data_IF_947319351249
#
_entry.id   IF_947319351249
#
_cell.length_a   1.000
_cell.length_b   1.000
_cell.length_c   1.000
_cell.angle_alpha   90.00
_cell.angle_beta   90.00
_cell.angle_gamma   90.00
#
_symmetry.space_group_name_H-M   'P 1'
#
loop_
_entity.id
_entity.type
_entity.pdbx_description
1 polymer ?
#
# COMPACT_ATOMS: atom_id res chain seq x y z
N UNK A 1 -26.72 -22.31 -3.42
CA UNK A 1 -26.50 -20.36 -3.01
C UNK A 1 -27.31 -20.34 -1.81
N UNK A 2 -29.00 -21.18 -1.77
CA UNK A 2 -29.32 -20.77 -0.21
C UNK A 2 -29.12 -21.95 0.86
N UNK A 3 -28.65 -22.66 0.04
CA UNK A 3 -28.02 -23.96 1.26
C UNK A 3 -26.88 -23.72 1.53
N UNK A 4 -25.78 -23.72 0.64
CA UNK A 4 -24.59 -23.09 0.80
C UNK A 4 -24.70 -22.07 2.18
N UNK A 5 -25.35 -20.88 1.98
CA UNK A 5 -25.54 -19.44 2.60
C UNK A 5 -26.18 -20.05 4.04
N UNK A 6 -26.67 -20.67 4.42
CA UNK A 6 -27.66 -21.87 5.61
C UNK A 6 -26.42 -22.61 5.88
N UNK A 7 -25.51 -23.51 5.27
CA UNK A 7 -24.70 -23.94 6.22
C UNK A 7 -23.25 -23.54 6.82
N UNK A 8 -22.83 -22.13 5.98
CA UNK A 8 -21.91 -20.90 6.73
C UNK A 8 -21.93 -20.27 7.75
N UNK A 9 -23.37 -20.04 7.68
CA UNK A 9 -24.08 -18.88 8.73
C UNK A 9 -23.84 -17.45 8.23
N UNK A 10 -24.93 -16.87 7.91
CA UNK A 10 -24.52 -15.14 7.80
C UNK A 10 -23.50 -14.45 9.16
N UNK A 11 -22.29 -13.36 8.51
CA UNK A 11 -22.63 -12.98 7.14
C UNK A 11 -22.37 -13.83 6.22
N UNK A 12 -22.40 -14.42 4.74
CA UNK A 12 -21.26 -14.44 3.71
C UNK A 12 -20.70 -13.67 3.26
N UNK A 13 -19.79 -14.33 2.19
CA UNK A 13 -19.36 -13.50 0.69
C UNK A 13 -19.36 -13.81 -0.34
N UNK A 14 -19.77 -12.83 -1.20
CA UNK A 14 -20.76 -13.69 -2.46
C UNK A 14 -19.89 -12.49 -3.46
N UNK A 15 -19.07 -13.36 -4.57
CA UNK A 15 -18.05 -12.45 -5.10
C UNK A 15 -17.52 -11.36 -4.35
N UNK A 16 -18.45 -10.01 -3.81
CA UNK A 16 -17.41 -9.31 -3.53
C UNK A 16 -18.09 -7.96 -2.53
N UNK A 17 -19.05 -8.89 -2.32
CA UNK A 17 -20.11 -7.96 -0.58
C UNK A 17 -20.21 -8.68 0.41
N UNK A 18 -20.27 -8.34 1.27
CA UNK A 18 -20.49 -9.11 2.31
C UNK A 18 -22.17 -9.01 2.56
N UNK A 19 -22.93 -10.22 3.15
CA UNK A 19 -24.16 -10.53 2.79
C UNK A 19 -24.47 -10.56 3.84
N UNK A 20 -25.55 -10.03 4.76
CA UNK A 20 -26.04 -10.45 6.26
C UNK A 20 -27.51 -10.98 6.14
N UNK A 21 -28.38 -10.77 5.75
CA UNK A 21 -29.15 -11.94 5.32
C UNK A 21 -29.78 -12.57 4.38
N UNK A 22 -31.05 -12.80 4.12
CA UNK A 22 -31.23 -13.58 2.89
C UNK A 22 -31.57 -12.53 1.17
N UNK A 23 -32.46 -11.49 2.09
CA UNK A 23 -32.96 -10.24 1.46
C UNK A 23 -32.28 -10.03 0.72
N UNK A 24 -30.77 -9.58 0.91
CA UNK A 24 -29.65 -9.10 0.60
C UNK A 24 -29.17 -10.33 -0.13
N UNK A 25 -29.37 -11.36 -0.16
CA UNK A 25 -28.71 -12.34 -0.80
C UNK A 25 -29.13 -12.79 -2.04
N UNK A 26 -30.21 -12.81 -2.05
CA UNK A 26 -31.40 -13.16 -3.42
C UNK A 26 -30.82 -12.45 -4.64
N UNK A 27 -30.84 -10.49 -4.64
CA UNK A 27 -30.62 -10.00 -5.60
C UNK A 27 -29.42 -10.15 -6.21
N UNK A 28 -28.27 -10.15 -5.29
CA UNK A 28 -27.10 -10.04 -5.69
C UNK A 28 -26.94 -11.44 -6.28
N UNK A 29 -27.22 -12.97 -6.12
CA UNK A 29 -26.78 -14.12 -6.66
C UNK A 29 -27.89 -13.83 -8.15
N UNK A 30 -28.97 -13.74 -7.94
CA UNK A 30 -29.57 -13.48 -9.32
C UNK A 30 -28.93 -12.43 -10.53
N UNK A 31 -28.22 -11.52 -10.08
CA UNK A 31 -27.56 -10.60 -10.73
C UNK A 31 -26.23 -10.99 -11.20
N UNK A 32 -25.91 -12.00 -10.28
CA UNK A 32 -24.35 -12.58 -10.52
C UNK A 32 -24.67 -13.89 -11.27
N UNK A 33 -25.27 -14.52 -11.28
CA UNK A 33 -25.83 -15.60 -11.97
C UNK A 33 -26.13 -14.87 -13.30
N UNK A 34 -26.61 -14.33 -13.55
CA UNK A 34 -27.18 -13.59 -14.93
C UNK A 34 -25.80 -13.65 -16.08
N UNK A 35 -24.87 -13.14 -15.10
CA UNK A 35 -23.42 -13.09 -15.93
C UNK A 35 -22.18 -14.13 -15.99
N UNK A 36 -22.80 -15.43 -15.18
CA UNK A 36 -21.91 -16.19 -14.95
C UNK A 36 -22.46 -17.64 -14.73
N UNK A 37 -22.72 -18.52 -15.51
CA UNK A 37 -23.35 -20.06 -14.67
C UNK A 37 -22.93 -20.34 -13.29
N UNK A 38 -21.77 -20.21 -12.93
CA UNK A 38 -21.48 -20.42 -11.56
C UNK A 38 -21.00 -19.18 -10.32
N UNK A 39 -21.24 -19.55 -9.32
CA UNK A 39 -20.74 -18.52 -8.42
C UNK A 39 -20.04 -19.49 -7.06
N UNK A 40 -19.89 -18.41 -6.40
CA UNK A 40 -18.55 -18.89 -5.34
C UNK A 40 -19.64 -18.44 -4.30
N UNK A 41 -20.28 -18.72 -3.34
CA UNK A 41 -19.94 -18.41 -1.71
C UNK A 41 -19.05 -18.93 -0.18
N UNK A 42 -18.73 -18.22 -0.02
CA UNK A 42 -17.48 -18.27 1.07
C UNK A 42 -18.22 -17.81 2.58
N UNK A 43 -17.68 -18.44 3.21
CA UNK A 43 -17.37 -17.74 5.20
C UNK A 43 -16.92 -16.83 5.14
N UNK A 44 -17.62 -15.56 5.88
CA UNK A 44 -17.00 -13.98 6.04
C UNK A 44 -15.62 -14.15 6.44
N UNK A 45 -14.88 -13.58 6.34
CA UNK A 45 -13.41 -13.33 6.95
C UNK A 45 -13.20 -11.79 7.45
N UNK A 46 -14.32 -11.09 7.25
CA UNK A 46 -14.26 -9.94 8.03
C UNK A 46 -13.25 -9.79 8.95
N UNK A 47 -12.77 -8.57 9.21
CA UNK A 47 -11.61 -8.10 9.77
C UNK A 47 -10.18 -8.96 9.96
N UNK A 48 -10.06 -9.67 9.22
CA UNK A 48 -8.93 -10.43 8.76
C UNK A 48 -7.81 -9.78 7.92
N UNK A 49 -6.34 -10.02 8.30
CA UNK A 49 -5.37 -8.86 7.90
C UNK A 49 -5.21 -10.26 6.10
N UNK A 50 -4.90 -8.72 4.96
CA UNK A 50 -5.19 -9.78 3.91
C UNK A 50 -3.73 -9.66 3.63
N UNK A 51 -3.30 -10.24 2.85
CA UNK A 51 -1.56 -10.62 2.43
C UNK A 51 -1.31 -11.14 0.84
N UNK A 52 -0.60 -10.50 0.13
CA UNK A 52 -0.43 -11.06 -0.62
C UNK A 52 1.05 -11.25 -1.34
N UNK A 53 0.80 -12.80 -2.22
CA UNK A 53 2.39 -12.75 -2.39
C UNK A 53 2.67 -12.77 -4.22
N UNK A 54 4.09 -12.23 -4.26
CA UNK A 54 4.03 -12.44 -6.31
C UNK A 54 5.18 -13.57 -6.19
N UNK A 55 5.15 -14.16 -6.80
CA UNK A 55 5.47 -15.69 -6.49
C UNK A 55 6.59 -15.79 -8.36
N UNK A 56 7.47 -16.34 -8.24
CA UNK A 56 7.68 -16.69 -9.78
C UNK A 56 8.24 -18.00 -9.60
N UNK A 57 8.04 -18.90 -10.36
CA UNK A 57 8.90 -20.08 -10.66
C UNK A 57 9.45 -20.70 -11.91
N UNK A 58 10.61 -20.91 -12.22
CA UNK A 58 10.77 -21.73 -13.41
C UNK A 58 10.40 -23.11 -14.13
N UNK A 59 10.58 -23.38 -14.76
CA UNK A 59 10.60 -25.65 -15.09
C UNK A 59 11.95 -26.31 -14.34
N UNK A 60 12.44 -25.51 -14.01
CA UNK A 60 13.61 -26.49 -13.23
C UNK A 60 13.26 -26.54 -11.51
N UNK A 61 12.26 -26.18 -11.34
CA UNK A 61 11.57 -25.93 -10.24
C UNK A 61 12.31 -24.53 -8.77
N UNK A 62 12.72 -24.08 -9.72
CA UNK A 62 13.68 -22.78 -8.47
C UNK A 62 12.21 -21.71 -9.03
N UNK A 63 11.98 -21.55 -7.13
CA UNK A 63 10.65 -20.77 -6.74
C UNK A 63 11.26 -19.71 -5.72
N UNK A 64 10.65 -18.58 -6.28
CA UNK A 64 11.31 -17.28 -5.54
C UNK A 64 9.87 -16.35 -4.99
N UNK A 65 9.69 -15.47 -3.89
CA UNK A 65 8.86 -14.70 -3.20
C UNK A 65 9.45 -13.11 -3.69
N UNK A 66 9.10 -12.72 -4.89
CA UNK A 66 9.66 -11.54 -5.36
C UNK A 66 9.06 -10.37 -4.47
N UNK A 67 7.91 -10.22 -4.09
CA UNK A 67 7.09 -9.07 -3.07
C UNK A 67 6.32 -10.04 -2.21
N UNK A 68 6.34 -9.85 -1.40
CA UNK A 68 4.84 -9.24 -0.24
C UNK A 68 4.47 -8.26 0.17
N UNK A 69 3.52 -8.52 -0.07
CA UNK A 69 2.31 -6.95 0.27
C UNK A 69 0.89 -7.10 1.82
N UNK A 70 1.05 -6.54 2.18
CA UNK A 70 -0.39 -6.22 3.35
C UNK A 70 -1.38 -5.22 2.94
N UNK A 71 -2.17 -5.34 3.05
CA UNK A 71 -3.37 -4.39 3.01
C UNK A 71 -3.48 -3.57 4.37
N UNK A 72 -3.75 -2.37 4.49
CA UNK A 72 -3.65 -1.73 5.46
C UNK A 72 -5.19 -2.18 5.97
N UNK A 73 -6.35 -1.87 4.89
CA UNK A 73 -7.60 -2.42 5.12
C UNK A 73 -7.85 -3.99 5.09
N UNK A 74 -8.91 -4.28 6.74
CA UNK A 74 -8.61 -5.54 6.72
C UNK A 74 -9.78 -6.17 5.84
N UNK A 75 -9.40 -7.24 5.24
CA UNK A 75 -10.61 -8.32 4.02
C UNK A 75 -11.25 -8.08 3.77
N UNK A 76 -11.46 -6.35 2.91
CA UNK A 76 -12.45 -5.67 2.30
C UNK A 76 -12.87 -6.69 1.08
N UNK A 77 -14.14 -6.74 0.77
CA UNK A 77 -14.59 -7.87 -0.21
C UNK A 77 -13.66 -7.24 -2.10
N UNK A 78 -13.31 -6.09 -1.71
CA UNK A 78 -12.48 -6.01 -3.31
C UNK A 78 -11.01 -5.58 -3.51
N UNK A 79 -10.22 -6.09 -3.60
CA UNK A 79 -8.71 -6.87 -3.67
C UNK A 79 -7.96 -5.01 -4.14
N UNK A 80 -8.83 -4.64 -5.44
CA UNK A 80 -7.72 -3.27 -6.12
C UNK A 80 -8.22 -2.18 -5.81
N UNK A 81 -9.22 -1.99 -4.68
CA UNK A 81 -9.74 -0.81 -4.01
C UNK A 81 -8.96 -0.72 -2.54
N UNK A 82 -8.23 -1.50 -1.63
CA UNK A 82 -7.45 -1.42 -0.58
C UNK A 82 -6.15 -0.40 -0.82
N UNK A 83 -6.04 0.06 0.39
CA UNK A 83 -4.59 0.75 0.63
C UNK A 83 -3.70 -0.48 1.16
N UNK A 84 -2.53 -0.24 0.16
CA UNK A 84 -1.39 -1.79 0.28
C UNK A 84 -0.05 -0.82 0.60
N UNK A 85 0.38 -1.63 1.95
CA UNK A 85 1.71 -1.38 2.02
C UNK A 85 3.08 -2.56 1.75
N UNK A 86 3.85 -2.09 1.53
CA UNK A 86 5.18 -2.79 0.90
C UNK A 86 6.28 -2.82 1.43
N UNK A 87 6.85 -3.40 2.32
CA UNK A 87 6.86 -5.05 2.27
C UNK A 87 5.82 -5.02 3.10
N UNK A 88 5.28 -6.12 3.94
CA UNK A 88 4.15 -6.59 4.77
C UNK A 88 4.80 -6.02 5.93
N UNK A 89 4.08 -5.25 6.87
CA UNK A 89 4.66 -4.42 8.26
C UNK A 89 4.42 -5.46 9.58
N UNK A 90 3.08 -6.27 10.07
CA UNK A 90 2.74 -6.62 10.79
C UNK A 90 2.42 -8.47 11.02
N UNK A 91 3.79 -9.00 10.05
CA UNK A 91 3.49 -10.33 9.63
C UNK A 91 5.03 -10.65 11.12
N UNK A 92 4.90 -11.54 11.62
CA UNK A 92 5.70 -12.28 12.66
C UNK A 92 6.85 -13.27 11.66
N UNK A 93 7.76 -13.28 12.09
CA UNK A 93 8.67 -14.35 11.23
C UNK A 93 7.67 -15.59 10.82
N UNK A 94 7.20 -16.42 11.78
CA UNK A 94 6.84 -17.48 11.62
C UNK A 94 5.59 -17.52 10.35
N UNK A 95 4.42 -16.51 10.55
CA UNK A 95 3.55 -16.18 9.77
C UNK A 95 4.59 -15.66 8.27
N UNK A 96 5.26 -15.19 8.15
CA UNK A 96 5.67 -14.95 6.90
C UNK A 96 6.14 -16.23 6.23
N UNK A 97 6.82 -17.41 7.18
CA UNK A 97 7.39 -17.70 6.53
C UNK A 97 6.78 -19.20 6.63
N UNK A 98 5.38 -19.59 7.07
CA UNK A 98 4.46 -20.27 7.38
C UNK A 98 3.72 -20.29 5.33
N UNK A 99 3.36 -18.18 5.27
CA UNK A 99 2.29 -17.91 4.02
C UNK A 99 3.44 -18.08 2.68
N UNK A 100 4.72 -17.92 2.86
CA UNK A 100 5.92 -18.45 2.23
C UNK A 100 5.59 -19.81 1.70
N UNK A 101 5.48 -20.78 2.79
CA UNK A 101 5.91 -22.13 2.11
C UNK A 101 4.73 -22.37 1.60
N UNK A 102 3.88 -22.39 1.65
CA UNK A 102 2.35 -22.27 1.49
C UNK A 102 2.02 -21.93 0.23
N UNK A 103 2.49 -20.75 -0.44
CA UNK A 103 2.56 -19.95 -1.46
C UNK A 103 3.10 -21.03 -2.63
N UNK A 104 4.58 -21.30 -2.16
CA UNK A 104 5.59 -22.51 -3.04
C UNK A 104 4.98 -23.77 -3.81
N UNK A 105 4.18 -24.32 -2.32
CA UNK A 105 3.13 -25.23 -2.49
C UNK A 105 2.11 -24.97 -3.70
N UNK A 106 1.16 -24.56 -3.13
CA UNK A 106 0.03 -24.44 -4.51
C UNK A 106 0.79 -23.60 -5.39
N UNK A 107 1.64 -23.13 -6.03
CA UNK A 107 2.34 -22.72 -7.24
C UNK A 107 2.98 -24.61 -7.53
N UNK A 108 3.72 -24.89 -7.01
CA UNK A 108 4.07 -26.49 -7.42
C UNK A 108 2.49 -27.28 -7.52
N UNK A 109 1.74 -27.35 -6.82
CA UNK A 109 0.60 -28.24 -6.80
C UNK A 109 -0.09 -27.86 -8.23
N UNK A 110 -0.22 -26.89 -8.29
CA UNK A 110 -0.63 -25.53 -9.91
C UNK A 110 0.30 -26.12 -11.21
N UNK A 111 0.78 -26.45 -11.30
CA UNK A 111 2.04 -26.61 -11.97
C UNK A 111 2.73 -25.43 -12.92
N UNK A 112 3.20 -24.58 -12.23
CA UNK A 112 2.53 -23.04 -12.69
C UNK A 112 4.29 -22.86 -13.22
N UNK A 113 4.57 -22.19 -14.22
CA UNK A 113 5.75 -22.26 -14.86
C UNK A 113 5.62 -20.48 -14.84
N UNK A 114 5.98 -19.35 -14.85
CA UNK A 114 6.29 -18.17 -14.57
C UNK A 114 5.84 -17.27 -13.35
N UNK A 115 5.10 -15.98 -13.29
CA UNK A 115 4.66 -15.22 -12.09
C UNK A 115 3.11 -16.02 -12.06
N UNK A 116 2.57 -15.94 -10.70
CA UNK A 116 1.55 -15.67 -10.16
C UNK A 116 1.42 -15.15 -8.82
N UNK A 117 0.36 -14.56 -8.65
CA UNK A 117 -0.18 -14.14 -7.10
C UNK A 117 -1.00 -14.32 -6.33
N UNK A 118 -0.57 -14.94 -5.20
CA UNK A 118 -1.26 -15.69 -4.35
C UNK A 118 -1.85 -14.83 -3.09
N UNK A 119 -2.91 -14.96 -3.30
CA UNK A 119 -4.17 -14.04 -1.49
C UNK A 119 -4.13 -14.59 -0.92
N UNK A 120 -3.85 -14.23 0.87
CA UNK A 120 -4.09 -14.83 2.04
C UNK A 120 -5.13 -13.62 2.78
N UNK A 121 -6.10 -14.61 3.51
CA UNK A 121 -6.48 -14.09 5.02
C UNK A 121 -5.87 -14.58 5.67
N UNK A 122 -5.25 -13.91 6.82
CA UNK A 122 -4.50 -14.16 8.37
C UNK A 122 -5.31 -13.54 9.20
N UNK A 123 -5.80 -14.51 9.97
CA UNK A 123 -6.27 -14.65 11.35
C UNK A 123 -5.39 -13.49 12.22
N UNK A 124 -6.13 -12.38 12.90
CA UNK A 124 -5.01 -11.77 13.83
C UNK A 124 -4.67 -11.74 15.21
N UNK A 125 -5.28 -12.93 15.37
CA UNK A 125 -5.55 -13.53 16.58
C UNK A 125 -4.87 -14.68 16.70
N UNK A 126 -5.07 -15.75 15.81
CA UNK A 126 -4.02 -16.76 15.31
C UNK A 126 -3.11 -17.34 14.01
N UNK A 127 -2.74 -18.22 13.56
CA UNK A 127 -1.31 -18.61 12.55
C UNK A 127 -2.61 -19.18 12.14
N UNK A 128 -4.43 -19.23 11.99
CA UNK A 128 -5.20 -19.40 10.97
C UNK A 128 -5.21 -18.75 9.70
N UNK A 129 -5.13 -19.31 8.83
CA UNK A 129 -5.29 -18.87 7.47
C UNK A 129 -6.33 -19.28 6.41
N UNK A 130 -6.51 -18.58 5.15
CA UNK A 130 -7.14 -19.26 4.18
C UNK A 130 -6.60 -18.47 3.00
N UNK A 131 -6.69 -19.54 2.13
CA UNK A 131 -6.14 -19.07 0.68
C UNK A 131 -7.26 -18.47 0.20
N UNK A 132 -7.20 -16.96 -0.65
CA UNK A 132 -8.26 -15.83 -0.71
C UNK A 132 -8.66 -16.83 -2.38
N UNK A 133 -7.40 -16.53 -3.53
CA UNK A 133 -7.42 -16.66 -4.48
C UNK A 133 -5.88 -16.88 -4.96
N UNK A 134 -5.73 -17.68 -6.29
CA UNK A 134 -4.08 -17.89 -7.34
C UNK A 134 -4.75 -16.92 -8.30
N UNK A 135 -4.00 -15.96 -8.62
CA UNK A 135 -3.91 -15.15 -10.54
C UNK A 135 -2.97 -15.98 -10.88
N UNK A 136 -3.17 -16.71 -11.70
CA UNK A 136 -2.26 -17.24 -12.57
C UNK A 136 -1.68 -16.33 -13.99
N UNK A 137 -1.37 -15.06 -13.41
CA UNK A 137 -0.96 -14.61 -14.85
C UNK A 137 -0.37 -13.08 -13.86
N UNK A 138 -0.19 -12.17 -14.84
CA UNK A 138 0.44 -11.09 -14.38
C UNK A 138 -1.00 -10.04 -13.99
N UNK A 139 -0.69 -9.58 -13.27
CA UNK A 139 -1.87 -8.24 -12.39
C UNK A 139 -1.67 -6.72 -12.19
N UNK A 140 -2.14 -6.05 -11.69
CA UNK A 140 -1.95 -4.67 -11.51
C UNK A 140 -0.83 -4.77 -10.32
N UNK A 141 -1.18 -5.81 -9.62
CA UNK A 141 -0.23 -6.00 -8.50
C UNK A 141 1.07 -6.14 -8.75
N UNK A 142 1.38 -7.29 -9.94
CA UNK A 142 2.68 -7.82 -10.15
C UNK A 142 2.98 -6.41 -10.99
N UNK A 143 2.84 -5.38 -11.26
CA UNK A 143 3.32 -3.82 -12.09
C UNK A 143 3.72 -3.39 -11.07
N UNK A 144 2.70 -3.18 -9.46
CA UNK A 144 3.10 -2.38 -8.51
C UNK A 144 4.38 -3.40 -7.83
N UNK A 145 4.38 -4.28 -7.42
CA UNK A 145 5.48 -5.04 -7.13
C UNK A 145 7.19 -5.08 -8.27
N UNK A 146 6.70 -4.84 -8.84
CA UNK A 146 8.22 -4.59 -10.39
C UNK A 146 8.04 -2.92 -10.33
N UNK A 147 7.82 -2.31 -9.77
CA UNK A 147 7.89 -0.64 -9.39
C UNK A 147 8.57 -0.69 -7.98
N UNK A 148 7.95 -1.66 -6.82
CA UNK A 148 8.51 -0.95 -5.90
C UNK A 148 9.56 -2.43 -5.53
N UNK A 149 9.84 -2.93 -5.78
CA UNK A 149 10.97 -3.73 -5.98
C UNK A 149 12.24 -3.82 -6.90
N UNK A 150 12.41 -3.18 -7.96
CA UNK A 150 12.90 -2.94 -9.46
C UNK A 150 12.90 -4.11 -9.82
N UNK A 151 12.13 -5.35 -9.62
CA UNK A 151 12.47 -6.68 -10.26
C UNK A 151 11.16 -6.92 -11.53
N UNK A 152 11.86 -7.01 -12.62
CA UNK A 152 10.92 -7.35 -13.59
C UNK A 152 10.54 -8.21 -13.97
N UNK A 153 9.01 -8.11 -13.12
CA UNK A 153 8.33 -9.81 -13.46
C UNK A 153 7.88 -9.69 -14.92
N UNK A 154 7.63 -8.90 -15.62
CA UNK A 154 6.90 -8.47 -17.19
C UNK A 154 8.09 -9.53 -17.65
N UNK A 155 9.28 -8.55 -17.72
CA UNK A 155 10.62 -9.21 -18.71
C UNK A 155 11.01 -10.43 -18.07
N UNK A 156 10.77 -11.35 -16.59
CA UNK A 156 11.46 -12.66 -16.21
C UNK A 156 10.27 -13.35 -16.64
N UNK A 157 9.34 -13.51 -16.13
CA UNK A 157 7.83 -14.21 -16.99
C UNK A 157 7.99 -14.74 -18.17
N UNK A 158 8.36 -13.77 -19.10
CA UNK A 158 8.29 -13.77 -21.20
C UNK A 158 9.77 -14.63 -21.55
N UNK A 159 10.87 -14.08 -20.56
CA UNK A 159 12.10 -15.56 -20.58
C UNK A 159 11.60 -16.53 -20.07
N UNK A 160 11.19 -16.33 -18.92
CA UNK A 160 10.55 -18.35 -18.38
C UNK A 160 10.07 -18.95 -19.17
N UNK A 161 8.88 -18.06 -19.43
CA UNK A 161 7.46 -19.08 -20.53
C UNK A 161 8.60 -19.32 -21.99
N UNK A 162 9.66 -19.30 -22.57
CA UNK A 162 10.95 -19.10 -23.20
C UNK A 162 11.90 -20.37 -22.78
N UNK A 163 11.25 -21.38 -21.74
CA UNK A 163 12.34 -21.99 -21.04
C UNK A 163 13.53 -22.34 -20.64
N UNK A 164 14.18 -20.71 -20.57
CA UNK A 164 15.28 -20.07 -19.73
C UNK A 164 15.02 -20.81 -18.42
N UNK A 165 16.16 -20.54 -17.10
CA UNK A 165 16.05 -20.65 -16.15
C UNK A 165 16.67 -19.57 -15.02
N UNK A 166 15.69 -19.29 -14.12
CA UNK A 166 16.15 -17.99 -13.20
C UNK A 166 17.14 -17.80 -12.80
N UNK A 167 18.22 -19.06 -12.96
CA UNK A 167 19.92 -19.10 -12.48
C UNK A 167 20.51 -18.51 -13.56
N UNK A 168 20.42 -18.44 -14.86
CA UNK A 168 20.48 -17.76 -15.96
C UNK A 168 20.43 -16.52 -16.58
N UNK A 169 19.33 -16.19 -16.04
CA UNK A 169 18.62 -14.62 -16.17
C UNK A 169 19.75 -13.50 -15.19
N UNK A 170 20.32 -12.66 -15.85
CA UNK A 170 20.89 -11.64 -15.05
C UNK A 170 20.04 -10.57 -14.44
N UNK A 171 20.55 -10.47 -13.41
CA UNK A 171 19.48 -8.89 -12.64
C UNK A 171 19.94 -7.51 -12.96
N UNK A 172 18.97 -7.02 -14.34
CA UNK A 172 19.46 -5.76 -14.57
C UNK A 172 19.66 -4.70 -13.74
N UNK A 173 19.40 -4.69 -12.85
CA UNK A 173 19.82 -3.37 -11.77
C UNK A 173 20.76 -3.33 -11.33
N UNK A 174 21.28 -4.45 -10.81
CA UNK A 174 22.83 -5.00 -10.05
C UNK A 174 23.97 -5.35 -11.43
N UNK A 175 23.44 -6.24 -12.78
CA UNK A 175 24.27 -6.73 -13.57
C UNK A 175 25.13 -7.72 -13.04
N UNK A 176 25.43 -7.80 -12.01
CA UNK A 176 26.30 -8.93 -11.77
C UNK A 176 25.76 -10.16 -10.94
N UNK A 177 24.70 -10.02 -10.28
CA UNK A 177 23.84 -11.16 -9.91
C UNK A 177 22.81 -11.83 -10.94
N UNK A 178 21.85 -12.51 -10.54
CA UNK A 178 21.03 -13.62 -11.24
C UNK A 178 20.03 -12.99 -10.76
N UNK A 179 18.54 -13.47 -11.35
CA UNK A 179 17.11 -13.59 -11.41
C UNK A 179 16.90 -14.15 -10.33
N UNK A 180 17.10 -15.48 -9.68
CA UNK A 180 16.76 -16.17 -8.78
C UNK A 180 17.15 -15.62 -7.14
N UNK A 181 16.21 -14.81 -6.80
CA UNK A 181 17.18 -14.12 -5.50
C UNK A 181 15.03 -13.33 -5.23
N UNK A 182 15.45 -13.61 -3.98
CA UNK A 182 14.36 -12.50 -3.30
C UNK A 182 14.41 -11.20 -2.92
N UNK A 183 14.00 -10.15 -3.43
CA UNK A 183 13.94 -9.20 -3.12
C UNK A 183 14.19 -8.22 -1.81
N UNK A 184 15.55 -7.71 -1.13
CA UNK A 184 15.31 -6.79 0.00
C UNK A 184 15.10 -5.65 -0.02
N UNK A 185 14.57 -4.76 0.61
CA UNK A 185 13.98 -3.26 0.33
C UNK A 185 14.05 -2.97 1.94
N UNK A 186 14.94 -1.38 1.58
CA UNK A 186 15.25 -0.77 2.77
C UNK A 186 14.60 0.71 2.51
N UNK A 187 13.14 0.61 1.99
CA UNK A 187 12.17 1.10 1.99
C UNK A 187 10.76 0.83 1.95
N UNK A 188 9.78 1.78 2.64
CA UNK A 188 8.60 1.06 2.74
C UNK A 188 7.85 1.57 1.21
N UNK A 189 6.84 1.31 0.73
CA UNK A 189 6.41 1.45 -0.92
C UNK A 189 4.60 1.53 -0.10
N UNK A 190 4.53 2.55 -0.31
CA UNK A 190 2.16 2.70 -0.23
C UNK A 190 1.72 2.96 -1.72
N UNK A 191 0.59 2.43 -1.80
CA UNK A 191 -0.20 2.19 -2.70
C UNK A 191 -2.04 3.06 -1.79
N UNK A 192 -2.33 3.92 -2.88
CA UNK A 192 -3.35 4.31 -2.54
C UNK A 192 -4.40 4.58 -4.01
N UNK A 193 -5.38 3.89 -4.22
CA UNK A 193 -6.45 3.76 -5.26
C UNK A 193 -6.80 4.76 -5.11
N UNK A 194 -7.05 5.68 -6.39
CA UNK A 194 -7.69 6.91 -6.76
C UNK A 194 -9.27 6.69 -6.05
N UNK A 195 -9.81 8.00 -5.04
CA UNK A 195 -11.31 8.09 -4.87
C UNK A 195 -11.99 8.93 -5.70
N UNK A 196 -12.48 8.68 -6.55
CA UNK A 196 -13.22 9.09 -7.40
C UNK A 196 -14.92 8.88 -6.80
N UNK A 197 -14.76 10.18 -6.01
CA UNK A 197 -16.04 10.09 -5.17
C UNK A 197 -16.90 11.34 -5.70
N UNK A 198 -16.77 12.06 -7.00
CA UNK A 198 -17.19 13.06 -7.29
C UNK A 198 -18.08 12.97 -8.55
N UNK A 199 -18.03 12.11 -9.28
CA UNK A 199 -18.72 11.86 -10.17
C UNK A 199 -19.72 11.37 -10.80
N UNK A 200 -20.46 10.59 -9.57
CA UNK A 200 -21.61 9.62 -10.00
C UNK A 200 -22.78 9.58 -8.77
N UNK A 201 -23.63 10.92 -8.77
CA UNK A 201 -24.36 11.43 -7.56
C UNK A 201 -25.85 10.40 -7.76
N UNK A 202 -26.04 9.85 -9.20
CA UNK A 202 -27.43 9.15 -9.73
C UNK A 202 -27.05 7.60 -10.01
N UNK A 203 -25.54 7.46 -9.56
CA UNK A 203 -25.07 5.62 -10.12
C UNK A 203 -25.10 5.50 -8.66
N UNK A 204 -26.27 4.50 -7.80
CA UNK A 204 -26.09 3.81 -6.70
C UNK A 204 -24.12 2.79 -6.57
N UNK A 205 -23.77 3.81 -6.26
CA UNK A 205 -22.18 2.95 -5.87
C UNK A 205 -21.43 1.92 -6.55
N UNK A 206 -22.11 1.69 -7.46
CA UNK A 206 -21.15 0.59 -8.38
C UNK A 206 -20.47 1.62 -9.13
N UNK A 207 -19.40 1.50 -8.46
CA UNK A 207 -17.92 2.40 -9.22
C UNK A 207 -17.32 1.13 -10.85
N UNK A 208 -17.12 1.87 -11.75
CA UNK A 208 -16.56 0.86 -12.79
C UNK A 208 -14.80 1.77 -12.76
N UNK A 209 -14.02 0.46 -13.29
CA UNK A 209 -12.54 0.59 -12.90
C UNK A 209 -12.31 1.73 -13.65
N UNK A 210 -11.96 3.25 -13.28
CA UNK A 210 -11.16 3.64 -14.16
C UNK A 210 -10.57 4.87 -12.63
N UNK A 211 -9.82 4.03 -12.41
CA UNK A 211 -8.45 3.86 -11.55
C UNK A 211 -7.25 4.37 -11.86
N UNK A 212 -6.36 5.61 -11.70
CA UNK A 212 -4.90 6.07 -11.84
C UNK A 212 -4.41 5.45 -10.50
N UNK A 213 -3.76 4.64 -10.34
CA UNK A 213 -3.46 3.74 -9.12
C UNK A 213 -1.79 4.60 -8.59
N UNK A 214 -1.74 5.15 -7.87
CA UNK A 214 -0.51 6.00 -7.12
C UNK A 214 0.14 5.67 -5.89
N UNK A 215 1.42 5.42 -6.33
CA UNK A 215 2.37 5.11 -5.23
C UNK A 215 3.30 5.94 -5.00
N UNK A 216 3.95 6.01 -3.52
CA UNK A 216 4.88 7.06 -3.12
C UNK A 216 6.31 5.80 -2.57
N UNK A 217 7.00 6.28 -2.34
CA UNK A 217 8.17 5.02 -1.44
C UNK A 217 8.89 6.06 -1.03
N UNK A 218 9.62 5.63 0.55
CA UNK A 218 10.03 6.22 1.24
C UNK A 218 10.56 5.27 2.55
N UNK A 219 11.60 5.87 3.40
CA UNK A 219 11.86 5.44 4.46
C UNK A 219 11.21 4.84 5.89
N UNK A 220 10.33 5.81 5.67
CA UNK A 220 9.42 5.34 7.18
C UNK A 220 8.19 5.68 6.10
N UNK A 221 7.04 4.60 7.02
CA UNK A 221 5.50 4.41 6.90
C UNK A 221 4.76 5.84 6.54
N UNK A 222 4.97 6.68 7.78
CA UNK A 222 4.62 8.14 7.83
C UNK A 222 4.82 9.33 6.59
N UNK A 223 5.88 9.27 6.43
CA UNK A 223 6.27 9.98 5.16
C UNK A 223 6.16 9.30 3.48
N UNK A 224 6.02 8.15 3.60
CA UNK A 224 5.59 7.72 2.49
C UNK A 224 4.24 7.17 2.36
N UNK A 225 3.69 7.46 3.08
CA UNK A 225 2.41 7.63 3.18
C UNK A 225 1.54 8.58 2.78
N UNK A 226 1.97 10.34 3.33
CA UNK A 226 1.85 11.74 3.79
C UNK A 226 2.14 12.11 2.05
N UNK A 227 2.96 11.59 1.29
CA UNK A 227 3.45 11.38 0.03
C UNK A 227 2.52 11.25 -1.22
N UNK A 228 1.83 9.48 -0.43
CA UNK A 228 1.25 9.19 -1.55
C UNK A 228 -0.44 9.55 -1.55
N UNK A 229 -0.49 10.25 -0.24
CA UNK A 229 -1.83 10.86 -0.20
C UNK A 229 -2.09 12.32 -1.36
N UNK A 230 -1.15 13.12 -0.99
CA UNK A 230 -0.62 14.36 -1.92
C UNK A 230 -0.61 13.97 -3.65
N UNK A 231 -0.23 13.27 -4.00
CA UNK A 231 -0.11 12.59 -5.41
C UNK A 231 -1.90 11.76 -5.94
N UNK A 232 -2.46 11.70 -4.81
CA UNK A 232 -3.88 11.04 -5.70
C UNK A 232 -4.76 12.38 -5.59
N UNK A 233 -4.62 13.37 -5.40
CA UNK A 233 -5.38 14.69 -5.61
C UNK A 233 -4.85 15.63 -5.68
N UNK A 234 -4.70 17.01 -6.03
CA UNK A 234 -4.15 18.16 -5.71
C UNK A 234 -4.86 18.67 -4.55
N UNK A 235 -6.11 18.49 -4.60
CA UNK A 235 -6.57 19.36 -3.19
C UNK A 235 -6.13 18.41 -1.83
N UNK A 236 -5.38 17.16 -1.64
CA UNK A 236 -4.78 16.71 -0.95
C UNK A 236 -3.94 17.35 -0.43
N UNK A 237 -3.27 17.95 1.07
CA UNK A 237 -2.28 18.13 1.03
C UNK A 237 -0.76 17.41 2.05
N UNK A 238 -2.22 16.31 2.46
CA UNK A 238 -1.52 14.99 3.10
C UNK A 238 -2.65 14.27 3.96
N UNK A 239 -2.04 14.07 5.22
CA UNK A 239 -3.15 13.60 6.14
C UNK A 239 -3.65 14.41 7.22
N UNK A 240 -5.10 14.96 6.93
CA UNK A 240 -5.53 15.94 8.11
C UNK A 240 -6.93 15.87 8.21
N UNK A 241 -7.54 16.20 9.28
CA UNK A 241 -8.76 15.76 9.72
C UNK A 241 -9.75 16.66 9.26
N UNK A 242 -11.38 16.66 9.09
CA UNK A 242 -12.24 17.80 8.94
C UNK A 242 -13.03 18.21 10.44
N UNK A 243 -13.06 19.82 10.03
CA UNK A 243 -13.95 19.88 11.12
C UNK A 243 -15.46 19.83 11.36
N UNK A 244 -15.30 18.69 11.41
CA UNK A 244 -16.76 18.07 11.32
C UNK A 244 -17.30 16.97 12.48
N UNK A 245 -18.22 17.20 13.12
CA UNK A 245 -18.51 16.08 14.11
C UNK A 245 -18.93 14.63 13.55
N UNK A 246 -18.22 13.33 13.74
CA UNK A 246 -18.43 12.01 12.96
C UNK A 246 -19.20 11.31 13.74
N UNK A 247 -19.75 10.23 13.88
CA UNK A 247 -20.81 9.18 14.63
C UNK A 247 -19.59 7.94 14.49
N UNK A 248 -19.72 7.04 15.20
CA UNK A 248 -19.02 5.38 15.11
C UNK A 248 -20.05 4.94 13.80
N UNK A 249 -20.79 5.36 13.69
CA UNK A 249 -21.59 4.11 12.25
C UNK A 249 -20.74 4.68 10.77
N UNK A 250 -20.15 5.97 10.99
CA UNK A 250 -19.81 6.13 9.79
C UNK A 250 -17.75 6.33 9.83
N UNK A 251 -17.41 5.28 10.90
CA UNK A 251 -16.17 4.81 10.56
C UNK A 251 -16.53 3.18 10.85
N UNK A 252 -17.55 2.30 10.99
CA UNK A 252 -17.44 1.41 11.02
C UNK A 252 -18.30 0.75 9.49
N UNK A 253 -19.71 1.70 9.27
CA UNK A 253 -19.60 1.21 7.75
C UNK A 253 -18.95 1.48 6.75
N UNK A 254 -18.09 2.08 6.39
CA UNK A 254 -17.56 2.39 5.06
C UNK A 254 -16.28 0.86 5.12
N UNK A 255 -16.63 0.72 3.91
CA UNK A 255 -16.24 -0.76 3.85
C UNK A 255 -15.07 -0.34 2.92
N UNK A 256 -15.19 1.03 2.59
CA UNK A 256 -13.30 1.64 2.38
C UNK A 256 -12.49 2.74 3.48
N UNK A 257 -12.06 2.44 4.22
CA UNK A 257 -11.75 3.35 5.54
C UNK A 257 -11.26 5.23 4.55
N UNK A 258 -12.26 5.98 5.34
CA UNK A 258 -12.43 7.12 5.12
C UNK A 258 -11.13 7.83 5.25
N UNK A 259 -10.07 7.77 5.38
CA UNK A 259 -8.77 8.29 5.66
C UNK A 259 -8.79 9.53 6.23
N UNK A 260 -9.62 10.23 5.94
CA UNK A 260 -9.75 12.02 7.22
C UNK A 260 -10.89 11.65 7.73
N UNK A 261 -12.24 10.82 7.52
CA UNK A 261 -13.06 10.05 8.99
C UNK A 261 -11.40 10.07 9.94
N UNK A 262 -11.29 8.82 9.62
CA UNK A 262 -10.23 8.68 10.55
C UNK A 262 -9.40 9.14 11.23
N UNK A 263 -8.51 10.29 10.84
CA UNK A 263 -8.16 11.36 11.13
C UNK A 263 -8.29 12.32 11.54
N UNK A 264 -9.97 12.64 11.79
CA UNK A 264 -10.97 13.47 12.60
C UNK A 264 -10.96 12.74 13.63
N UNK A 265 -11.49 11.65 13.65
CA UNK A 265 -11.20 10.68 15.03
C UNK A 265 -10.21 10.59 15.98
N UNK A 266 -8.95 10.53 15.13
CA UNK A 266 -7.84 10.88 16.34
C UNK A 266 -7.61 12.26 16.51
N UNK A 267 -7.89 13.32 16.29
CA UNK A 267 -7.97 14.73 16.58
C UNK A 267 -8.69 14.71 17.16
N UNK A 268 -10.40 13.88 17.74
CA UNK A 268 -10.88 14.15 18.52
C UNK A 268 -10.50 13.12 20.01
N UNK A 269 -9.51 12.62 20.20
CA UNK A 269 -9.10 11.81 20.87
C UNK A 269 -9.73 10.27 21.48
N UNK A 270 -10.10 9.78 19.67
CA UNK A 270 -10.51 8.40 19.76
C UNK A 270 -9.46 7.99 20.32
N UNK A 271 -10.15 6.57 20.81
CA UNK A 271 -8.49 5.63 21.56
C UNK A 271 -8.07 4.60 20.43
N UNK A 272 -6.92 4.36 20.16
CA UNK A 272 -6.47 2.85 19.58
C UNK A 272 -7.37 1.96 19.42
N UNK A 273 -7.84 1.48 20.38
CA UNK A 273 -8.90 0.28 20.52
C UNK A 273 -10.06 0.14 20.20
N UNK A 274 -10.78 1.92 20.37
CA UNK A 274 -11.85 1.86 19.79
C UNK A 274 -11.77 2.20 18.21
N UNK A 275 -10.79 2.62 17.82
CA UNK A 275 -10.59 2.42 16.38
C UNK A 275 -10.46 1.28 15.76
N UNK A 276 -9.86 0.50 16.63
CA UNK A 276 -9.60 -0.86 15.97
C UNK A 276 -10.59 -1.55 16.23
N UNK A 277 -11.42 -1.43 17.09
CA UNK A 277 -13.04 -2.10 17.04
C UNK A 277 -14.02 -2.16 15.91
N UNK A 278 -14.03 -0.54 15.76
CA UNK A 278 -14.63 0.09 14.59
C UNK A 278 -14.40 -0.62 13.01
N UNK A 279 -12.99 -0.77 13.07
CA UNK A 279 -12.68 -0.92 11.70
C UNK A 279 -11.69 -2.08 11.70
N UNK A 280 -11.37 -2.51 12.45
CA UNK A 280 -9.98 -3.68 12.28
C UNK A 280 -9.11 -3.64 11.26
N UNK A 281 -8.67 -2.25 11.20
CA UNK A 281 -7.28 -2.44 10.69
C UNK A 281 -6.20 -2.50 12.17
N UNK A 282 -5.17 -2.93 11.85
CA UNK A 282 -4.17 -2.96 12.45
C UNK A 282 -3.87 -2.53 13.28
N UNK A 283 -3.51 -2.60 14.48
CA UNK A 283 -3.06 -1.52 15.66
C UNK A 283 -1.68 -0.45 15.59
N UNK A 284 -0.60 -1.52 14.39
CA UNK A 284 0.48 -0.79 14.15
C UNK A 284 0.11 0.47 13.13
N UNK A 285 -0.67 0.05 12.59
CA UNK A 285 -0.93 0.92 11.17
C UNK A 285 -2.28 2.34 11.87
N UNK A 286 -2.49 1.84 13.01
CA UNK A 286 -3.51 3.48 13.59
C UNK A 286 -2.39 4.01 14.72
N UNK A 287 -1.07 3.34 15.03
CA UNK A 287 -0.12 4.14 15.96
C UNK A 287 0.23 5.27 15.13
N UNK A 288 0.71 4.36 13.53
CA UNK A 288 1.17 5.39 12.75
C UNK A 288 0.78 6.62 12.12
N UNK A 289 -0.75 6.29 12.30
CA UNK A 289 -1.57 7.68 11.48
C UNK A 289 -2.01 8.79 12.97
N UNK A 290 -1.83 8.11 14.62
CA UNK A 290 -2.08 8.64 15.56
C UNK A 290 -1.03 9.49 15.72
N UNK A 291 0.18 9.22 15.18
CA UNK A 291 1.95 9.66 15.58
C UNK A 291 1.83 11.06 14.97
N UNK A 292 0.97 11.18 13.40
CA UNK A 292 0.94 12.02 12.28
C UNK A 292 -0.28 12.79 12.88
N UNK A 293 -1.29 12.79 14.09
CA UNK A 293 -1.92 13.69 13.86
C UNK A 293 -1.82 14.44 15.14
N UNK A 294 -1.29 13.47 16.09
CA UNK A 294 -0.22 14.10 17.09
C UNK A 294 0.67 14.78 17.36
N UNK A 295 1.54 14.54 16.57
CA UNK A 295 2.69 15.75 16.23
C UNK A 295 1.94 17.21 15.76
N UNK A 296 0.81 16.63 14.74
CA UNK A 296 0.02 17.90 14.42
C UNK A 296 -0.75 18.71 15.86
N UNK A 297 -0.99 18.23 16.59
CA UNK A 297 -1.97 19.02 17.54
C UNK A 297 -1.01 19.27 18.71
N UNK A 298 -0.01 19.18 18.73
CA UNK A 298 0.78 19.09 20.05
C UNK A 298 2.25 19.72 19.84
N UNK A 299 2.60 19.56 18.50
CA UNK A 299 4.09 19.85 18.34
C UNK A 299 4.12 21.39 17.62
N UNK A 300 2.86 21.73 16.47
CA UNK A 300 3.08 22.96 15.31
C UNK A 300 2.24 23.89 16.55
N UNK A 301 3.08 24.94 15.94
CA UNK A 301 3.14 26.09 16.92
C UNK A 301 3.38 26.92 15.85
N UNK A 302 3.52 28.65 15.65
CA UNK A 302 3.33 29.10 14.66
C UNK A 302 5.08 29.78 14.39
N UNK A 303 6.20 29.21 15.51
CA UNK A 303 7.27 29.09 15.52
C UNK A 303 8.44 28.22 14.98
N UNK A 304 7.94 27.41 14.54
CA UNK A 304 8.12 26.02 13.72
C UNK A 304 9.50 25.88 12.75
N UNK A 305 8.95 27.10 11.76
CA UNK A 305 9.53 27.32 11.06
C UNK A 305 11.45 27.92 11.13
N UNK A 306 10.79 28.44 12.56
CA UNK A 306 12.68 28.63 13.12
C UNK A 306 13.13 28.03 13.88
N UNK A 307 13.00 26.38 13.99
CA UNK A 307 12.71 25.46 14.79
C UNK A 307 13.70 24.24 13.69
N UNK A 308 14.44 24.12 13.39
CA UNK A 308 15.53 23.10 12.55
C UNK A 308 14.94 21.69 12.74
N UNK A 309 15.05 21.60 14.07
CA UNK A 309 14.72 19.79 14.95
C UNK A 309 13.62 19.97 14.13
N UNK A 310 12.54 20.38 14.79
CA UNK A 310 10.84 20.33 14.64
C UNK A 310 10.91 20.68 13.37
N UNK A 311 11.06 21.08 12.30
CA UNK A 311 10.64 21.45 11.02
C UNK A 311 11.19 20.32 10.52
N UNK A 312 12.37 19.69 10.57
CA UNK A 312 13.11 18.60 10.52
C UNK A 312 12.46 16.62 10.59
N UNK A 313 11.96 17.01 11.79
CA UNK A 313 10.51 16.14 12.21
C UNK A 313 9.59 16.14 11.48
N UNK A 314 8.61 17.14 11.11
CA UNK A 314 7.57 17.27 10.45
C UNK A 314 8.22 17.23 9.18
N UNK A 315 8.96 17.11 8.11
CA UNK A 315 9.33 16.82 7.36
C UNK A 315 9.45 15.19 7.15
N UNK A 316 9.88 14.42 8.08
CA UNK A 316 10.66 13.13 8.45
C UNK A 316 9.21 12.29 8.51
N UNK A 317 8.07 13.03 9.22
CA UNK A 317 6.69 12.52 8.99
C UNK A 317 5.85 12.78 7.94
N UNK A 318 6.37 13.06 7.00
CA UNK A 318 6.06 13.59 5.56
C UNK A 318 5.20 14.50 5.24
N UNK A 319 5.19 16.18 6.29
CA UNK A 319 4.09 16.76 6.05
C UNK A 319 5.00 17.64 4.85
N UNK A 320 3.94 18.23 4.19
CA UNK A 320 4.46 19.43 3.18
C UNK A 320 4.32 20.68 3.09
N UNK A 321 5.25 21.50 2.24
CA UNK A 321 5.22 22.85 2.79
C UNK A 321 4.12 23.59 2.98
N UNK A 322 3.02 23.26 2.18
CA UNK A 322 1.61 23.43 2.41
C UNK A 322 0.59 23.35 3.42
N UNK A 323 1.29 21.91 4.07
CA UNK A 323 0.57 21.34 5.31
C UNK A 323 0.71 22.50 6.56
N UNK A 324 2.57 22.45 6.48
CA UNK A 324 2.90 23.28 7.40
C UNK A 324 2.74 25.12 7.63
N UNK A 325 2.51 25.76 6.54
CA UNK A 325 2.43 26.65 6.20
C UNK A 325 0.83 27.31 6.75
N UNK A 326 -0.41 26.12 6.23
CA UNK A 326 -1.43 26.26 6.99
C UNK A 326 -1.25 26.45 8.74
N UNK A 327 -0.91 25.13 9.15
CA UNK A 327 -0.85 24.84 10.45
C UNK A 327 -0.03 26.35 11.38
N UNK A 328 0.84 26.79 10.70
CA UNK A 328 1.83 28.10 11.06
C UNK A 328 1.10 28.72 11.09
N UNK A 329 -0.17 29.41 10.35
CA UNK A 329 -0.40 30.69 9.46
C UNK A 329 1.02 31.18 9.07
N UNK A 330 1.57 31.03 8.22
CA UNK A 330 2.43 30.85 7.39
C UNK A 330 2.00 30.88 5.87
N UNK A 331 2.78 31.35 4.97
CA UNK A 331 2.96 31.09 3.44
C UNK A 331 3.85 29.67 3.45
N UNK A 332 3.73 29.46 2.03
CA UNK A 332 3.98 28.11 1.98
C UNK A 332 5.77 28.55 1.36
N UNK A 333 6.21 29.73 1.05
CA UNK A 333 7.12 30.03 0.31
C UNK A 333 8.74 30.73 1.34
N UNK A 334 7.28 30.90 3.00
CA UNK A 334 8.41 31.50 3.91
C UNK A 334 8.86 30.01 4.41
N UNK A 335 7.92 29.00 4.34
CA UNK A 335 8.07 27.15 4.96
C UNK A 335 9.30 27.23 3.99
N UNK A 336 9.49 27.48 2.89
CA UNK A 336 10.71 26.85 2.13
C UNK A 336 11.90 27.30 1.64
N UNK A 337 11.81 28.67 2.48
CA UNK A 337 12.81 29.50 2.82
C UNK A 337 13.68 29.43 4.01
N UNK A 338 12.92 29.52 4.86
CA UNK A 338 13.30 28.48 6.32
C UNK A 338 14.17 26.94 5.93
N UNK A 339 13.26 26.13 5.48
CA UNK A 339 14.01 24.98 4.97
C UNK A 339 15.31 25.36 4.40
N UNK A 340 15.37 26.46 3.42
CA UNK A 340 16.32 26.74 2.84
C UNK A 340 17.96 26.84 3.57
N UNK A 341 17.40 28.22 4.39
CA UNK A 341 18.19 28.71 5.28
C UNK A 341 19.05 27.43 6.26
N UNK A 342 18.51 26.95 6.35
CA UNK A 342 18.38 25.59 7.20
C UNK A 342 19.61 24.57 6.47
N UNK A 343 19.47 24.40 5.84
CA UNK A 343 20.18 23.62 4.28
C UNK A 343 19.65 22.31 4.63
N UNK A 344 18.07 22.31 4.79
CA UNK A 344 17.57 21.20 4.54
C UNK A 344 16.82 20.60 3.38
N UNK A 345 16.85 19.80 2.49
CA UNK A 345 16.55 19.35 1.72
C UNK A 345 16.53 17.43 1.78
N UNK A 346 15.66 16.95 1.09
CA UNK A 346 15.57 15.72 1.29
C UNK A 346 16.88 14.98 0.44
N UNK A 347 17.13 13.86 0.97
CA UNK A 347 18.13 12.80 -0.05
C UNK A 347 17.72 12.42 -1.07
N UNK A 348 18.49 12.03 -1.76
CA UNK A 348 18.38 11.00 -3.39
C UNK A 348 18.69 9.78 -2.85
N UNK A 349 17.50 8.66 -2.84
CA UNK A 349 18.16 7.16 -2.48
C UNK A 349 17.85 6.52 -3.39
N UNK A 350 18.39 5.51 -3.85
CA UNK A 350 18.35 4.35 -5.30
C UNK A 350 17.26 3.30 -4.81
N UNK A 351 16.55 2.37 -5.50
CA UNK A 351 16.09 1.06 -5.50
C UNK A 351 17.21 0.54 -6.24
N UNK A 352 17.62 -0.61 -5.27
CA UNK A 352 18.60 -1.68 -5.79
C UNK A 352 18.21 -2.96 -5.40
N UNK A 353 17.01 -3.36 -5.54
CA UNK A 353 16.57 -4.70 -5.28
C UNK A 353 17.32 -5.36 -3.84
N UNK A 354 18.61 -5.08 -3.44
CA UNK A 354 19.09 -6.31 -2.69
C UNK A 354 19.87 -5.17 -1.24
N UNK A 355 19.23 -4.18 -1.09
CA UNK A 355 19.67 -3.16 0.31
C UNK A 355 21.65 -3.47 0.39
N UNK A 356 21.17 -2.94 -0.81
CA UNK A 356 23.15 -1.92 -0.52
C UNK A 356 24.23 -3.19 -1.18
N UNK A 357 23.46 -4.53 -0.74
CA UNK A 357 24.79 -5.47 -0.87
C UNK A 357 25.60 -5.64 -1.88
N UNK A 358 24.98 -5.12 -3.50
CA UNK A 358 25.93 -5.06 -4.80
C UNK A 358 25.04 -3.49 -5.38
N UNK A 359 25.86 -2.63 -6.05
CA UNK A 359 26.11 -1.67 -6.75
C UNK A 359 25.19 -1.64 -7.29
N UNK A 360 23.95 -0.78 -8.03
CA UNK A 360 23.02 -0.66 -8.63
C UNK A 360 23.60 0.12 -10.33
N UNK A 361 23.49 -0.12 -11.03
CA UNK A 361 23.83 0.59 -12.23
C UNK A 361 22.78 1.48 -12.72
N UNK A 362 21.71 1.01 -12.08
CA UNK A 362 20.61 2.11 -12.47
C UNK A 362 20.08 3.12 -11.63
N UNK A 363 19.57 4.28 -12.73
CA UNK A 363 19.44 5.78 -11.48
C UNK A 363 17.72 5.17 -11.29
N UNK A 364 17.48 4.78 -10.69
CA UNK A 364 15.80 3.88 -10.12
C UNK A 364 15.65 4.89 -8.93
N UNK A 365 15.18 5.95 -8.51
CA UNK A 365 15.61 7.06 -7.76
C UNK A 365 13.87 7.47 -6.68
N UNK A 366 14.18 7.63 -5.56
CA UNK A 366 13.14 8.08 -4.85
C UNK A 366 13.64 9.59 -3.61
N UNK A 367 12.99 10.31 -3.29
CA UNK A 367 13.73 11.30 -2.41
C UNK A 367 12.76 11.12 -0.78
N UNK A 368 13.77 10.90 0.05
CA UNK A 368 13.12 11.24 1.61
C UNK A 368 14.45 11.70 2.65
N UNK A 369 13.68 12.46 3.60
CA UNK A 369 14.00 12.68 4.79
C UNK A 369 14.82 12.25 6.06
N UNK A 370 14.70 10.95 5.78
CA UNK A 370 15.77 9.77 6.23
C UNK A 370 16.54 9.32 5.75
N UNK A 371 17.32 10.17 4.60
CA UNK A 371 18.83 10.12 4.66
C UNK A 371 19.94 10.97 5.14
N UNK A 372 21.15 10.91 4.88
CA UNK A 372 22.38 11.53 5.64
C UNK A 372 23.12 12.31 4.30
N UNK A 373 22.72 11.47 3.12
CA UNK A 373 23.00 11.85 1.73
C UNK A 373 22.90 10.88 0.66
N UNK A 374 23.48 11.79 0.01
CA UNK A 374 22.72 11.29 -1.79
C UNK A 374 23.09 9.80 -1.82
N UNK A 375 22.74 9.01 -2.82
CA UNK A 375 23.44 7.41 -3.32
C UNK A 375 23.93 7.81 -4.50
N UNK A 376 23.62 8.63 -5.43
CA UNK A 376 23.92 9.74 -6.49
C UNK A 376 25.42 10.52 -6.51
N UNK A 377 26.60 10.41 -6.83
CA UNK A 377 27.49 11.41 -6.59
C UNK A 377 26.86 12.30 -7.92
N UNK A 378 26.55 13.61 -7.28
CA UNK A 378 26.83 15.04 -8.67
C UNK A 378 27.96 14.82 -9.49
N UNK A 379 27.38 14.10 -10.43
CA UNK A 379 28.88 14.60 -12.15
C UNK A 379 27.91 15.63 -12.13
N UNK A 380 29.06 16.46 -12.44
CA UNK A 380 28.63 18.13 -12.64
C UNK A 380 28.16 18.66 -13.71
N UNK A 381 26.33 18.15 -13.34
CA UNK A 381 25.24 18.82 -13.75
C UNK A 381 24.90 19.74 -13.01
N UNK A 382 25.06 21.24 -12.76
CA UNK A 382 24.09 22.38 -11.90
C UNK A 382 22.79 21.52 -11.99
N UNK A 383 22.05 21.27 -10.52
CA UNK A 383 20.32 21.11 -10.70
C UNK A 383 19.94 21.94 -11.00
N UNK A 384 19.35 22.29 -12.45
CA UNK A 384 18.98 22.63 -12.86
C UNK A 384 17.25 22.67 -12.69
N UNK A 385 17.08 23.70 -11.62
CA UNK A 385 15.36 23.69 -10.98
C UNK A 385 14.79 22.85 -11.82
N UNK A 386 14.43 21.79 -11.16
CA UNK A 386 13.22 21.36 -11.97
C UNK A 386 12.25 22.21 -11.94
N UNK A 387 11.35 22.76 -13.28
CA UNK A 387 10.41 23.59 -13.58
C UNK A 387 9.11 22.56 -13.58
N UNK A 388 8.83 21.88 -12.36
CA UNK A 388 7.36 21.61 -12.21
C UNK A 388 7.17 22.00 -10.77
N UNK A 389 7.31 23.35 -10.64
CA UNK A 389 6.81 24.25 -9.27
C UNK A 389 6.78 25.71 -10.78
N UNK A 390 6.09 25.76 -11.79
CA UNK A 390 6.07 27.42 -12.34
C UNK A 390 4.63 27.58 -12.18
N UNK A 391 4.29 28.68 -11.38
CA UNK A 391 3.09 29.51 -11.73
C UNK A 391 2.71 29.40 -12.93
N UNK A 392 1.43 28.89 -13.30
CA UNK A 392 0.48 29.49 -14.28
C UNK A 392 -0.97 29.22 -13.11
#
# INVERSE_FOLDING_TARGET
>A
ALTSAKQFGYPVLVRSRFVSNLEELIPLVNSALAQSSQLLICKSLKGWKKVEYEVVRDQYDNCIMVCNRENIDPTAPLSDQSIVVVPSQTLSSDEFNLLRSISIKVVRHLGIVGQCNVQFALNPLSVEYYIIKVNIRLTRSSALASRVTGYPLGYITTKLALGMSLIDLKNHITYETYSCFEPTLDCIAIKIPPWDLKQFVQCSHQIGMKSIEVVAISRSFEEAFQKCLRMVDENFSGFESYERTITDDEISSVADVNLFILATAFHRGYTIERLYQLTQIDRWFLYKFQAIIQFRVHRFNSSIIQDRSLLLEAKRLGFSDKQISKYCGTTELKVCESRKQFGMRPSVKMIDTVFGQWSAQTDYLYITYHGNDDDIQSSSQQWTEYPLFKDD
#
